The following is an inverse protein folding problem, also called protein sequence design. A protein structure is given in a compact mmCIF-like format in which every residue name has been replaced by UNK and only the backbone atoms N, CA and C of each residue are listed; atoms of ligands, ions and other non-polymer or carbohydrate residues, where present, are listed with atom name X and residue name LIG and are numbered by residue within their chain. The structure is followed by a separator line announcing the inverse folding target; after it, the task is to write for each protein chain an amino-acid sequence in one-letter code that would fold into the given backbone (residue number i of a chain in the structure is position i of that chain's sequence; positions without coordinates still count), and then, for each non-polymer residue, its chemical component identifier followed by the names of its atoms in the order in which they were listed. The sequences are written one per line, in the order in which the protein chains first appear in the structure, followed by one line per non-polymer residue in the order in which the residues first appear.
data_IF_233804663395
#
_entry.id   IF_233804663395
#
_cell.length_a   1.000
_cell.length_b   1.000
_cell.length_c   1.000
_cell.angle_alpha   90.00
_cell.angle_beta   90.00
_cell.angle_gamma   90.00
#
_symmetry.space_group_name_H-M   'P 1'
#
loop_
_entity.id
_entity.type
_entity.pdbx_description
1 polymer ?
#
# COMPACT_ATOMS: atom_id res chain seq x y z
N UNK A 1 19.55 12.71 -18.25
CA UNK A 1 18.40 12.25 -17.79
C UNK A 1 16.83 12.79 -17.93
N UNK A 2 16.63 14.01 -19.00
CA UNK A 2 15.54 14.98 -18.87
C UNK A 2 14.21 14.20 -19.16
N UNK A 3 14.14 13.07 -20.40
CA UNK A 3 13.14 12.17 -20.30
C UNK A 3 12.32 11.55 -19.56
N UNK A 4 12.69 11.56 -18.34
CA UNK A 4 12.07 10.69 -17.12
C UNK A 4 11.48 12.27 -16.09
N UNK A 5 11.57 13.37 -16.79
CA UNK A 5 10.99 14.51 -15.62
C UNK A 5 10.13 14.70 -16.55
N UNK A 6 9.68 14.99 -18.14
CA UNK A 6 8.54 14.90 -19.11
C UNK A 6 7.54 14.05 -18.87
N UNK A 7 6.84 14.95 -18.76
CA UNK A 7 4.72 14.63 -18.19
C UNK A 7 4.35 14.31 -19.32
N UNK A 8 4.91 14.16 -20.75
CA UNK A 8 4.30 14.00 -22.21
C UNK A 8 5.15 12.99 -23.09
N UNK A 9 4.84 12.10 -23.58
CA UNK A 9 5.22 11.03 -24.83
C UNK A 9 5.38 11.32 -25.70
N UNK A 10 6.00 12.49 -26.58
CA UNK A 10 5.62 12.18 -28.62
C UNK A 10 7.07 11.98 -28.89
N UNK A 11 6.78 11.02 -29.13
CA UNK A 11 7.59 9.70 -29.66
C UNK A 11 7.46 9.50 -31.32
N UNK A 12 7.62 9.96 -32.32
CA UNK A 12 7.83 9.38 -33.63
C UNK A 12 8.41 7.65 -33.65
N UNK A 13 9.39 7.53 -33.18
CA UNK A 13 9.89 6.49 -33.43
C UNK A 13 9.31 5.44 -32.37
N UNK A 14 8.44 5.48 -31.61
CA UNK A 14 7.88 5.07 -30.84
C UNK A 14 6.12 5.49 -30.87
N UNK A 15 5.69 5.13 -31.57
CA UNK A 15 4.16 5.46 -31.96
C UNK A 15 2.94 4.30 -31.34
N UNK A 16 3.59 3.56 -31.04
CA UNK A 16 2.67 2.98 -29.97
C UNK A 16 2.68 3.14 -28.83
N UNK A 17 3.81 3.43 -28.11
CA UNK A 17 3.91 3.86 -26.66
C UNK A 17 3.09 5.29 -26.48
N UNK A 18 3.38 6.02 -27.75
CA UNK A 18 2.67 7.63 -27.50
C UNK A 18 1.58 7.67 -27.74
N UNK A 19 1.07 6.69 -28.24
CA UNK A 19 -0.50 6.33 -28.20
C UNK A 19 -1.29 6.00 -27.28
N UNK A 20 -0.18 5.04 -26.75
CA UNK A 20 -1.10 4.30 -25.39
C UNK A 20 -1.03 5.43 -24.32
N UNK A 21 -0.12 5.99 -23.89
CA UNK A 21 0.63 7.06 -23.02
C UNK A 21 -0.73 8.25 -22.73
N UNK A 22 -0.80 8.32 -24.09
CA UNK A 22 -1.81 9.62 -24.50
C UNK A 22 -3.38 9.15 -23.97
N UNK A 23 -3.46 8.14 -24.39
CA UNK A 23 -4.47 7.01 -23.91
C UNK A 23 -5.14 6.75 -22.34
N UNK A 24 -4.14 6.72 -21.79
CA UNK A 24 -4.52 6.54 -20.66
C UNK A 24 -4.24 7.82 -19.43
N UNK A 25 -3.55 9.03 -20.35
CA UNK A 25 -3.61 10.25 -19.94
C UNK A 25 -4.58 11.37 -20.28
N UNK A 26 -4.81 11.29 -21.31
CA UNK A 26 -6.37 12.15 -21.75
C UNK A 26 -7.29 11.76 -22.07
N UNK A 27 -7.33 10.48 -22.36
CA UNK A 27 -8.83 9.92 -22.76
C UNK A 27 -10.02 8.97 -21.98
N UNK A 28 -10.67 9.65 -22.09
CA UNK A 28 -11.30 9.14 -20.64
C UNK A 28 -11.82 8.09 -20.60
N UNK A 29 -11.60 6.99 -21.57
CA UNK A 29 -11.34 5.66 -20.54
C UNK A 29 -10.15 5.11 -20.30
N UNK A 30 -9.00 5.69 -20.51
CA UNK A 30 -7.92 5.57 -20.10
C UNK A 30 -7.61 6.21 -18.83
N UNK A 31 -8.02 7.04 -18.70
CA UNK A 31 -8.03 8.08 -17.51
C UNK A 31 -8.65 7.09 -16.43
N UNK A 32 -9.91 6.86 -16.91
CA UNK A 32 -10.86 5.70 -15.80
C UNK A 32 -9.97 4.77 -15.66
N UNK A 33 -9.21 3.84 -16.32
CA UNK A 33 -8.69 3.05 -15.90
C UNK A 33 -6.98 2.87 -14.94
N UNK A 34 -6.65 4.18 -15.03
CA UNK A 34 -5.72 4.99 -14.10
C UNK A 34 -6.00 5.12 -13.14
N UNK A 35 -7.14 6.05 -13.10
CA UNK A 35 -7.91 6.10 -11.69
C UNK A 35 -8.22 5.22 -10.61
N UNK A 36 -8.93 3.90 -11.43
CA UNK A 36 -9.23 2.39 -11.00
C UNK A 36 -7.78 1.97 -10.30
N UNK A 37 -6.62 2.18 -10.81
CA UNK A 37 -5.52 1.74 -10.66
C UNK A 37 -5.40 2.21 -9.07
N UNK A 38 -4.66 3.77 -9.38
CA UNK A 38 -4.60 4.36 -8.23
C UNK A 38 -5.67 4.54 -7.10
N UNK A 39 -6.54 4.17 -7.19
CA UNK A 39 -7.64 3.81 -6.22
C UNK A 39 -7.35 2.58 -5.35
N UNK A 40 -6.86 1.61 -6.15
CA UNK A 40 -6.51 0.53 -5.77
C UNK A 40 -5.37 0.21 -5.04
N UNK A 41 -4.15 1.10 -5.62
CA UNK A 41 -3.18 1.73 -4.58
C UNK A 41 -3.48 2.31 -3.65
N UNK A 42 -3.76 2.94 -3.40
CA UNK A 42 -4.28 4.02 -2.21
C UNK A 42 -4.88 3.12 -1.33
N UNK A 43 -5.86 2.44 -1.52
CA UNK A 43 -6.85 1.42 -0.65
C UNK A 43 -5.61 0.37 0.34
N UNK A 44 -4.39 -0.19 -1.17
CA UNK A 44 -3.38 -0.95 -0.20
C UNK A 44 -2.36 -0.57 0.55
N UNK A 45 -2.26 0.73 0.12
CA UNK A 45 -1.26 1.89 1.02
C UNK A 45 -1.91 1.62 2.49
N UNK A 46 -3.51 2.32 2.57
CA UNK A 46 -3.93 2.34 3.63
C UNK A 46 -4.51 1.12 4.29
N UNK A 47 -4.45 0.46 4.09
CA UNK A 47 -4.80 -0.72 4.55
C UNK A 47 -3.30 -1.64 5.12
N UNK A 48 -2.57 -1.34 4.72
CA UNK A 48 -0.82 -1.11 5.11
C UNK A 48 -0.07 -0.38 6.46
N UNK A 49 -1.39 0.74 6.43
CA UNK A 49 -0.64 1.63 7.40
C UNK A 49 -1.40 1.20 8.28
N UNK A 50 -2.99 0.80 8.35
CA UNK A 50 -3.78 0.60 9.24
C UNK A 50 -3.08 -0.75 10.25
N UNK A 51 -2.84 -2.02 9.30
CA UNK A 51 -2.15 -3.18 9.61
C UNK A 51 -1.37 -2.91 10.78
N UNK A 52 -0.19 -1.95 10.05
CA UNK A 52 1.34 -1.88 10.46
C UNK A 52 0.88 -1.06 12.29
N UNK A 53 -0.01 0.06 12.42
CA UNK A 53 -0.48 0.62 13.43
C UNK A 53 -1.08 -0.19 14.90
N UNK A 54 -2.04 -1.61 13.94
CA UNK A 54 -2.44 -2.34 14.89
C UNK A 54 -1.43 -3.46 15.46
N UNK A 55 -0.40 -3.89 14.76
CA UNK A 55 0.52 -4.59 15.39
C UNK A 55 1.52 -3.58 16.01
N UNK A 56 1.94 -2.18 15.86
CA UNK A 56 2.35 -1.36 17.00
C UNK A 56 1.21 -1.35 18.41
N UNK A 57 -0.26 -0.95 18.42
CA UNK A 57 -0.78 -1.33 19.38
C UNK A 57 -1.26 -2.26 20.13
N UNK A 58 -1.05 -3.32 18.96
CA UNK A 58 -1.16 -4.97 19.93
C UNK A 58 0.24 -5.44 20.94
N UNK A 59 1.68 -4.53 19.86
CA UNK A 59 3.09 -4.49 21.06
C UNK A 59 2.64 -4.03 21.98
N UNK A 60 2.38 -2.79 22.09
CA UNK A 60 1.91 -2.13 23.53
C UNK A 60 1.16 -2.55 24.71
N UNK A 61 0.16 -3.01 24.20
CA UNK A 61 -0.29 -4.05 25.27
C UNK A 61 0.20 -5.81 25.33
N UNK A 62 0.63 -6.21 24.72
CA UNK A 62 2.00 -7.27 25.15
C UNK A 62 2.76 -6.69 26.43
N UNK A 63 3.35 -5.83 26.06
CA UNK A 63 4.10 -4.78 27.15
C UNK A 63 3.56 -4.85 28.58
N UNK A 64 2.35 -4.55 28.14
CA UNK A 64 1.13 -3.94 29.68
C UNK A 64 0.56 -5.45 29.95
N UNK A 65 1.16 -6.43 29.54
CA UNK A 65 0.16 -8.18 29.89
C UNK A 65 -1.21 -8.22 29.77
N UNK A 66 -1.58 -7.32 28.80
CA UNK A 66 -2.87 -7.42 28.65
C UNK A 66 -3.42 -8.44 27.80
N UNK A 67 -4.40 -9.74 28.29
CA UNK A 67 -4.61 -10.89 28.23
C UNK A 67 -4.74 -11.23 26.58
N UNK A 68 -4.74 -12.51 25.29
CA UNK A 68 -4.51 -12.07 24.28
C UNK A 68 -6.09 -12.31 23.67
N UNK A 69 -6.55 -12.88 24.92
CA UNK A 69 -8.76 -12.82 24.85
C UNK A 69 -9.28 -11.63 24.63
N UNK A 70 -8.16 -11.01 25.26
CA UNK A 70 -8.57 -9.17 25.35
C UNK A 70 -8.49 -8.73 24.19
N UNK A 71 -7.24 -8.85 23.39
CA UNK A 71 -6.95 -8.18 22.48
C UNK A 71 -7.49 -9.02 21.20
N UNK A 72 -7.76 -9.80 20.84
CA UNK A 72 -8.72 -10.74 19.99
C UNK A 72 -10.04 -10.16 20.03
N UNK A 73 -10.50 -9.69 20.88
CA UNK A 73 -11.85 -8.91 20.51
C UNK A 73 -11.65 -8.08 19.77
N UNK A 74 -10.79 -7.33 19.45
CA UNK A 74 -10.64 -5.96 18.59
C UNK A 74 -9.42 -6.10 17.30
N UNK A 75 -8.66 -6.77 17.63
CA UNK A 75 -7.84 -7.51 16.21
C UNK A 75 -7.55 -8.83 16.00
N UNK A 76 -7.31 -9.10 14.77
CA UNK A 76 -7.08 -10.30 14.17
C UNK A 76 -5.91 -11.13 14.82
N UNK A 77 -6.27 -12.35 14.66
CA UNK A 77 -5.19 -13.31 15.46
C UNK A 77 -3.60 -13.28 14.12
N UNK A 78 -4.01 -12.90 12.91
CA UNK A 78 -2.89 -12.87 12.24
C UNK A 78 -1.98 -11.46 12.58
N UNK A 79 -2.96 -10.40 12.87
CA UNK A 79 -2.06 -8.91 13.45
C UNK A 79 -1.56 -9.44 14.86
N UNK A 80 -2.31 -10.25 15.63
CA UNK A 80 -1.46 -10.53 16.81
C UNK A 80 -0.49 -11.35 16.64
N UNK A 81 -0.12 -12.41 16.23
CA UNK A 81 0.91 -13.50 15.94
C UNK A 81 2.07 -12.70 15.26
N UNK A 82 1.75 -11.48 13.93
CA UNK A 82 2.67 -11.14 13.47
C UNK A 82 3.50 -9.53 14.48
N UNK A 83 2.59 -8.96 15.46
CA UNK A 83 3.04 -8.36 16.31
C UNK A 83 4.19 -8.76 17.12
N UNK A 84 3.53 -10.86 17.70
CA UNK A 84 5.01 -11.22 18.89
C UNK A 84 5.83 -11.90 17.43
N UNK A 85 5.97 -12.00 16.36
CA UNK A 85 7.23 -12.46 15.62
C UNK A 85 7.87 -11.22 15.83
N UNK A 86 7.70 -9.98 15.48
CA UNK A 86 7.93 -8.88 15.38
C UNK A 86 8.88 -8.35 16.63
N UNK A 87 8.33 -8.92 17.74
CA UNK A 87 8.94 -8.38 18.97
C UNK A 87 9.97 -9.42 19.73
N UNK A 88 10.01 -10.43 18.91
CA UNK A 88 11.26 -11.39 18.94
C UNK A 88 12.16 -11.16 18.16
N UNK A 89 11.78 -10.75 17.24
CA UNK A 89 12.89 -10.56 16.18
C UNK A 89 13.64 -9.07 17.09
N UNK A 90 12.93 -8.34 17.43
CA UNK A 90 13.88 -6.87 18.07
C UNK A 90 14.12 -6.95 19.18
N UNK A 91 14.16 -8.19 20.07
CA UNK A 91 15.30 -9.18 21.21
C UNK A 91 16.25 -9.75 20.71
N UNK A 92 16.47 -10.03 19.59
CA UNK A 92 17.83 -10.54 18.87
C UNK A 92 19.09 -9.54 19.09
#
# INVERSE_FOLDING_TARGET
MDCFLQKEIDNAKFPKLTNRVHYLKHEEGGVQKMCEVMEQYSKKAVKKATKKANITAIKNMLEFKIPKESILKKYTESEYNTAIAELQSESR
#
